data_IF_199626943688
#
_entry.id   IF_199626943688
#
_cell.length_a   1.000
_cell.length_b   1.000
_cell.length_c   1.000
_cell.angle_alpha   90.00
_cell.angle_beta   90.00
_cell.angle_gamma   90.00
#
_symmetry.space_group_name_H-M   'P 1'
#
loop_
_entity.id
_entity.type
_entity.pdbx_description
1 polymer ?
#
# COMPACT_ATOMS: atom_id res chain seq x y z
N UNK A 1 5.84 15.97 -3.05
CA UNK A 1 4.74 16.33 -1.54
C UNK A 1 6.34 16.47 -0.27
N UNK A 2 5.88 17.58 -0.19
CA UNK A 2 6.48 18.16 1.19
C UNK A 2 5.66 17.80 2.60
N UNK A 3 6.46 17.10 3.35
CA UNK A 3 5.86 16.11 4.36
C UNK A 3 5.11 17.44 5.10
N UNK A 4 5.23 18.64 5.49
CA UNK A 4 4.62 19.87 5.86
C UNK A 4 3.59 20.29 5.05
N UNK A 5 3.22 20.10 3.79
CA UNK A 5 2.23 20.73 3.32
C UNK A 5 0.80 20.18 3.72
N UNK A 6 -0.11 21.09 4.22
CA UNK A 6 -1.28 20.54 4.06
C UNK A 6 -2.24 20.44 2.80
N UNK A 7 -3.12 19.89 2.56
CA UNK A 7 -3.54 19.61 1.09
C UNK A 7 -5.13 20.52 1.35
N UNK A 8 -4.82 21.69 0.61
CA UNK A 8 -5.92 22.66 0.21
C UNK A 8 -7.43 22.10 0.00
N UNK A 9 -8.01 22.69 0.60
CA UNK A 9 -10.09 21.92 0.72
C UNK A 9 -10.08 22.40 -0.90
N UNK A 10 -10.04 23.20 -1.31
CA UNK A 10 -10.09 24.03 -3.05
C UNK A 10 -9.32 22.72 -3.79
N UNK A 11 -8.27 22.34 -3.86
CA UNK A 11 -7.69 20.84 -4.70
C UNK A 11 -8.65 19.60 -4.58
N UNK A 12 -8.90 19.50 -3.17
CA UNK A 12 -10.15 17.95 -3.21
C UNK A 12 -10.86 17.91 -4.15
N UNK A 13 -11.97 19.05 -3.85
CA UNK A 13 -13.27 18.98 -4.67
C UNK A 13 -12.86 19.35 -6.15
N UNK A 14 -11.31 20.12 -6.93
CA UNK A 14 -10.86 20.15 -8.31
C UNK A 14 -10.41 19.14 -8.36
N UNK A 15 -10.48 18.36 -8.21
CA UNK A 15 -9.49 16.74 -8.08
C UNK A 15 -10.30 15.62 -8.42
N UNK A 16 -11.68 16.02 -7.26
CA UNK A 16 -13.00 14.71 -7.29
C UNK A 16 -13.79 15.74 -8.51
N UNK A 17 -14.09 16.75 -8.77
CA UNK A 17 -14.66 16.37 -9.97
C UNK A 17 -14.10 16.64 -11.58
N UNK A 18 -12.68 16.48 -11.58
CA UNK A 18 -12.00 16.15 -12.52
C UNK A 18 -11.95 14.85 -13.14
N UNK A 19 -11.80 14.51 -11.92
CA UNK A 19 -11.85 12.53 -11.79
C UNK A 19 -13.48 12.19 -11.91
N UNK A 20 -14.55 12.51 -11.52
CA UNK A 20 -15.79 12.35 -12.25
C UNK A 20 -15.93 12.77 -13.53
N UNK A 21 -15.50 13.80 -13.89
CA UNK A 21 -16.02 14.51 -15.10
C UNK A 21 -14.90 13.25 -16.00
N UNK A 22 -13.54 13.34 -16.27
CA UNK A 22 -13.04 12.23 -17.01
C UNK A 22 -13.60 10.86 -17.19
N UNK A 23 -13.72 10.12 -15.55
CA UNK A 23 -14.22 8.93 -15.61
C UNK A 23 -16.01 8.94 -16.21
N UNK A 24 -16.89 10.02 -16.17
CA UNK A 24 -18.02 9.91 -17.33
C UNK A 24 -17.71 10.02 -18.42
N UNK A 25 -16.07 10.83 -19.26
CA UNK A 25 -16.35 10.60 -20.77
C UNK A 25 -15.80 9.44 -20.88
N UNK A 26 -14.98 8.67 -20.29
CA UNK A 26 -14.60 6.86 -20.20
C UNK A 26 -15.76 6.28 -20.45
N UNK A 27 -16.64 6.37 -19.61
CA UNK A 27 -17.35 5.63 -19.19
C UNK A 27 -18.32 5.66 -20.36
N UNK A 28 -19.12 6.87 -20.70
CA UNK A 28 -20.45 7.08 -21.58
C UNK A 28 -19.59 7.40 -23.10
N UNK A 29 -18.45 7.54 -23.38
CA UNK A 29 -17.78 7.90 -24.36
C UNK A 29 -16.75 6.92 -24.85
N UNK A 30 -16.45 5.58 -24.96
CA UNK A 30 -15.13 5.33 -24.48
C UNK A 30 -14.41 5.10 -25.45
N UNK A 31 -15.36 5.33 -27.49
CA UNK A 31 -14.50 5.60 -28.54
C UNK A 31 -13.88 6.39 -28.64
N UNK A 32 -14.56 7.37 -28.38
CA UNK A 32 -14.53 9.01 -28.88
C UNK A 32 -13.05 9.16 -27.33
N UNK A 33 -12.91 9.27 -26.44
CA UNK A 33 -12.13 8.97 -25.26
C UNK A 33 -10.40 8.05 -26.63
N UNK A 34 -10.94 7.28 -26.52
CA UNK A 34 -9.80 6.54 -27.15
C UNK A 34 -9.43 7.46 -28.21
N UNK A 35 -9.77 7.72 -29.59
CA UNK A 35 -9.54 8.32 -30.50
C UNK A 35 -9.08 9.56 -30.09
N UNK A 36 -9.70 10.77 -28.93
CA UNK A 36 -8.96 11.63 -28.59
C UNK A 36 -7.82 11.52 -27.76
N UNK A 37 -7.58 10.60 -26.95
CA UNK A 37 -6.16 10.19 -26.46
C UNK A 37 -4.95 9.57 -27.27
N UNK A 38 -5.63 8.97 -28.60
CA UNK A 38 -4.79 8.75 -29.44
C UNK A 38 -4.45 10.10 -30.28
N UNK A 39 -5.34 11.18 -30.33
CA UNK A 39 -4.98 11.90 -31.71
C UNK A 39 -4.10 13.15 -30.92
N UNK A 40 -4.65 13.22 -29.19
CA UNK A 40 -3.64 13.68 -28.31
C UNK A 40 -1.92 13.24 -28.22
N UNK A 41 -2.05 12.21 -28.10
CA UNK A 41 -0.64 11.55 -28.40
C UNK A 41 0.41 11.85 -29.42
N UNK A 42 -0.49 11.79 -30.34
CA UNK A 42 0.21 11.86 -31.88
C UNK A 42 0.39 13.33 -32.09
N UNK A 43 -0.14 14.35 -31.93
CA UNK A 43 -0.19 15.83 -31.87
C UNK A 43 1.43 15.84 -30.58
N UNK A 44 1.32 15.43 -29.26
CA UNK A 44 2.51 15.50 -28.14
C UNK A 44 3.61 15.08 -29.09
N UNK A 45 3.53 13.63 -29.39
CA UNK A 45 5.05 13.11 -30.30
C UNK A 45 5.56 13.99 -31.62
N UNK A 46 4.46 14.66 -32.28
CA UNK A 46 4.64 15.12 -33.54
C UNK A 46 5.25 16.44 -33.25
N UNK A 47 5.01 17.48 -32.29
CA UNK A 47 5.45 18.26 -31.45
C UNK A 47 6.90 18.46 -30.92
N UNK A 48 6.79 17.09 -30.03
CA UNK A 48 7.97 17.06 -29.39
C UNK A 48 9.27 16.68 -30.30
N UNK A 49 8.99 15.99 -31.67
CA UNK A 49 9.73 15.65 -32.57
C UNK A 49 10.23 16.94 -33.48
N UNK A 50 9.04 17.62 -33.84
CA UNK A 50 9.88 18.98 -34.35
C UNK A 50 10.26 19.87 -33.41
N UNK A 51 10.03 20.02 -32.01
CA UNK A 51 10.67 21.11 -31.30
C UNK A 51 12.37 20.45 -31.01
N UNK A 52 12.71 19.34 -31.07
CA UNK A 52 13.62 18.05 -30.71
C UNK A 52 14.07 18.50 -31.97
N UNK A 53 13.95 18.54 -33.62
CA UNK A 53 14.39 19.01 -34.56
C UNK A 53 15.18 20.15 -34.92
N UNK A 54 14.59 21.29 -34.45
CA UNK A 54 14.65 22.55 -34.44
C UNK A 54 15.80 22.55 -33.08
N UNK A 55 15.36 22.32 -32.32
CA UNK A 55 16.91 22.19 -31.20
C UNK A 55 17.88 21.49 -31.69
N UNK A 56 18.12 21.11 -32.53
CA UNK A 56 19.50 19.68 -33.03
C UNK A 56 19.49 20.75 -33.86
N UNK A 57 19.19 21.80 -34.69
CA UNK A 57 19.37 22.54 -36.33
C UNK A 57 19.92 23.70 -35.74
N UNK A 58 19.56 24.38 -34.55
CA UNK A 58 19.72 25.73 -33.95
C UNK A 58 20.85 25.65 -33.17
N UNK A 59 21.64 24.67 -33.09
CA UNK A 59 22.72 24.87 -31.93
C UNK A 59 24.41 25.37 -32.61
N UNK A 60 24.73 26.20 -31.95
CA UNK A 60 25.63 26.77 -31.91
C UNK A 60 27.12 25.84 -31.80
N UNK A 61 28.42 25.46 -32.67
CA UNK A 61 29.29 24.06 -32.65
C UNK A 61 29.71 23.84 -31.06
N UNK A 62 29.76 24.73 -29.98
CA UNK A 62 30.44 24.77 -28.39
C UNK A 62 29.63 23.86 -27.70
N UNK A 63 28.98 23.88 -27.84
CA UNK A 63 27.58 22.79 -26.61
C UNK A 63 27.91 20.92 -26.67
N UNK A 64 28.61 20.69 -25.53
CA UNK A 64 28.78 19.30 -24.85
C UNK A 64 27.96 18.16 -25.92
N UNK A 65 29.14 17.10 -26.85
CA UNK A 65 28.80 15.68 -27.21
C UNK A 65 27.41 15.21 -26.42
N UNK A 66 27.31 15.33 -24.82
CA UNK A 66 26.36 14.37 -24.26
C UNK A 66 24.99 15.23 -24.70
N UNK A 67 25.15 16.50 -24.49
CA UNK A 67 23.44 16.84 -24.62
C UNK A 67 23.22 16.62 -26.03
N UNK A 68 24.28 16.53 -27.22
CA UNK A 68 23.87 15.90 -28.60
C UNK A 68 23.54 14.10 -28.78
N UNK A 69 23.94 13.63 -27.74
CA UNK A 69 23.29 12.52 -27.82
C UNK A 69 21.98 12.13 -27.23
N UNK A 70 21.60 12.91 -26.13
CA UNK A 70 20.44 13.15 -25.37
C UNK A 70 19.23 13.49 -26.30
N UNK A 71 19.63 14.53 -27.03
CA UNK A 71 18.35 15.29 -28.41
C UNK A 71 18.41 14.48 -29.07
N UNK A 72 19.17 13.20 -29.66
CA UNK A 72 19.24 12.91 -30.99
C UNK A 72 18.35 11.58 -30.91
N UNK A 73 18.80 11.16 -29.14
CA UNK A 73 18.16 9.88 -29.01
C UNK A 73 16.65 10.27 -28.61
N UNK A 74 16.47 11.67 -27.70
CA UNK A 74 14.66 12.26 -27.82
C UNK A 74 13.94 12.06 -29.32
N UNK A 75 14.93 12.35 -30.28
CA UNK A 75 14.32 12.68 -31.51
C UNK A 75 14.06 11.96 -31.94
N UNK A 76 15.00 10.55 -32.06
CA UNK A 76 14.72 9.31 -32.20
C UNK A 76 13.21 8.65 -31.75
N UNK A 77 13.72 8.50 -30.78
CA UNK A 77 12.50 8.30 -29.14
C UNK A 77 11.04 8.71 -29.99
N UNK A 78 11.04 10.02 -29.73
CA UNK A 78 9.79 10.42 -30.43
C UNK A 78 9.50 9.81 -31.90
N UNK A 79 9.87 9.77 -32.56
CA UNK A 79 9.59 9.48 -34.13
C UNK A 79 9.53 8.03 -34.14
N UNK A 80 9.74 7.30 -33.08
CA UNK A 80 9.37 5.91 -32.93
C UNK A 80 8.29 5.42 -32.27
N UNK A 81 8.11 6.48 -31.06
CA UNK A 81 6.25 6.78 -30.23
C UNK A 81 5.11 7.15 -31.41
N UNK A 82 5.90 8.28 -32.20
CA UNK A 82 4.85 8.95 -33.30
C UNK A 82 4.28 7.81 -34.23
N UNK A 83 5.21 7.36 -34.93
CA UNK A 83 5.28 5.85 -35.80
C UNK A 83 4.15 4.67 -35.37
N UNK A 84 4.30 4.47 -33.38
CA UNK A 84 4.04 3.37 -32.96
C UNK A 84 2.39 4.09 -32.87
N UNK A 85 2.07 5.24 -32.70
CA UNK A 85 1.19 5.80 -32.23
C UNK A 85 -0.24 5.86 -33.35
N UNK A 86 0.60 6.00 -34.64
CA UNK A 86 0.12 5.96 -35.60
C UNK A 86 -0.29 4.55 -36.57
N UNK A 87 0.73 3.66 -36.43
CA UNK A 87 0.19 2.27 -36.68
C UNK A 87 -0.63 1.95 -36.06
N UNK A 88 -0.58 1.92 -34.63
CA UNK A 88 -1.32 1.14 -33.40
C UNK A 88 -2.28 1.76 -32.82
N UNK A 89 -2.79 3.06 -33.22
CA UNK A 89 -4.15 3.90 -32.85
C UNK A 89 -5.39 3.10 -31.85
N UNK A 90 -5.79 2.44 -32.28
CA UNK A 90 -6.68 1.10 -31.55
C UNK A 90 -6.13 0.56 -31.40
N UNK A 91 -4.89 -0.39 -31.18
CA UNK A 91 -4.10 -1.44 -30.07
C UNK A 91 -4.09 -0.91 -29.26
N UNK A 92 -3.52 0.43 -28.89
CA UNK A 92 -2.82 0.67 -27.31
C UNK A 92 -3.80 0.81 -26.49
N UNK A 93 -4.86 1.05 -26.62
CA UNK A 93 -5.82 0.30 -25.50
C UNK A 93 -6.01 -1.08 -25.30
N UNK A 94 -5.43 -1.66 -26.04
CA UNK A 94 -5.57 -3.44 -26.39
C UNK A 94 -4.04 -3.60 -24.91
N UNK A 95 -3.18 -2.84 -24.87
CA UNK A 95 -2.36 -3.50 -23.70
C UNK A 95 -3.14 -3.13 -22.35
N UNK A 96 -4.16 -2.26 -22.23
CA UNK A 96 -4.77 -1.68 -20.62
C UNK A 96 -5.71 -3.10 -20.77
N UNK A 97 -6.31 -3.77 -21.84
CA UNK A 97 -6.97 -5.04 -21.76
C UNK A 97 -6.12 -6.01 -21.47
N UNK A 98 -5.16 -6.15 -21.30
CA UNK A 98 -4.08 -7.20 -21.23
C UNK A 98 -3.51 -6.80 -19.59
N UNK A 99 -3.10 -6.38 -19.51
CA UNK A 99 -2.88 -5.34 -17.83
C UNK A 99 -4.52 -5.55 -17.12
N UNK A 100 -5.65 -5.69 -17.56
CA UNK A 100 -6.49 -6.21 -16.71
C UNK A 100 -6.82 -7.49 -16.71
N UNK A 101 -6.91 -8.04 -17.83
CA UNK A 101 -6.79 -9.66 -17.84
C UNK A 101 -5.77 -10.41 -16.83
N UNK A 102 -4.37 -10.33 -16.94
CA UNK A 102 -3.19 -10.15 -15.72
C UNK A 102 -3.29 -10.08 -14.75
N UNK A 103 -3.92 -8.63 -14.24
CA UNK A 103 -4.29 -8.48 -13.09
C UNK A 103 -5.23 -9.18 -12.34
N UNK A 104 -6.51 -9.16 -13.09
CA UNK A 104 -7.57 -10.15 -12.99
C UNK A 104 -7.88 -11.49 -12.43
N UNK A 105 -6.79 -12.44 -13.55
CA UNK A 105 -5.87 -13.57 -13.26
C UNK A 105 -5.17 -13.61 -12.30
N UNK A 106 -4.26 -12.70 -11.79
CA UNK A 106 -3.55 -12.92 -10.67
C UNK A 106 -4.80 -12.62 -9.03
N UNK A 107 -5.72 -11.93 -9.29
CA UNK A 107 -6.44 -11.50 -8.52
C UNK A 107 -7.47 -13.21 -8.37
N UNK A 108 -7.69 -14.02 -9.02
CA UNK A 108 -8.36 -14.91 -9.04
C UNK A 108 -7.62 -16.07 -8.49
N UNK A 109 -5.81 -16.41 -8.92
CA UNK A 109 -4.86 -16.86 -7.73
C UNK A 109 -5.17 -16.78 -6.69
N UNK A 110 -4.94 -15.65 -6.39
CA UNK A 110 -4.92 -15.15 -4.96
C UNK A 110 -6.27 -15.65 -4.11
N UNK A 111 -7.25 -15.15 -4.67
CA UNK A 111 -8.46 -15.73 -4.01
C UNK A 111 -8.89 -16.89 -4.06
N UNK A 112 -8.30 -18.27 -5.09
CA UNK A 112 -8.09 -19.38 -5.17
C UNK A 112 -7.34 -19.72 -3.77
N UNK A 113 -6.00 -19.43 -3.41
CA UNK A 113 -5.38 -19.89 -2.03
C UNK A 113 -6.01 -19.22 -1.02
N UNK A 114 -7.23 -17.95 -0.35
CA UNK A 114 -7.46 -17.64 0.39
C UNK A 114 -8.52 -18.58 0.52
N UNK A 115 -9.08 -19.30 -0.49
CA UNK A 115 -10.16 -20.55 -0.94
C UNK A 115 -9.71 -21.46 0.62
N UNK A 116 -8.18 -21.89 -0.03
CA UNK A 116 -7.77 -23.41 0.52
C UNK A 116 -7.56 -23.06 2.08
N UNK A 117 -6.95 -21.58 1.91
CA UNK A 117 -6.87 -21.70 3.99
C UNK A 117 -8.13 -21.43 4.30
N UNK A 118 -9.03 -20.62 3.87
CA UNK A 118 -10.08 -20.65 4.53
C UNK A 118 -11.44 -21.73 4.90
N UNK A 119 -11.38 -22.92 3.75
CA UNK A 119 -11.64 -24.20 3.95
C UNK A 119 -10.88 -25.27 5.10
N UNK A 120 -9.62 -24.98 5.12
CA UNK A 120 -8.46 -25.53 6.15
C UNK A 120 -9.04 -24.84 7.55
N UNK A 121 -9.25 -24.03 7.81
CA UNK A 121 -9.14 -22.93 9.04
C UNK A 121 -10.96 -22.63 9.33
N UNK A 122 -11.97 -23.53 8.71
CA UNK A 122 -13.15 -23.51 8.93
C UNK A 122 -13.69 -22.41 9.02
N UNK A 123 -13.32 -21.33 8.09
CA UNK A 123 -13.47 -19.53 8.18
C UNK A 123 -14.74 -19.27 6.77
N UNK A 124 -15.87 -18.63 7.87
CA UNK A 124 -17.34 -18.18 6.63
C UNK A 124 -16.73 -17.42 5.88
N UNK A 125 -17.67 -17.42 4.57
CA UNK A 125 -17.35 -16.87 3.74
C UNK A 125 -16.57 -17.70 2.25
N UNK A 126 -15.99 -18.65 2.77
CA UNK A 126 -15.81 -19.52 1.42
C UNK A 126 -16.34 -19.78 0.73
N UNK A 127 -17.22 -19.91 0.40
CA UNK A 127 -18.06 -20.76 -1.25
C UNK A 127 -18.10 -18.92 -1.79
N UNK A 128 -18.21 -18.32 -1.17
CA UNK A 128 -17.91 -16.54 -2.16
C UNK A 128 -16.78 -16.28 -2.00
N UNK A 129 -15.95 -16.58 -1.39
CA UNK A 129 -14.30 -16.19 -1.73
C UNK A 129 -14.02 -17.53 -3.05
N UNK A 130 -14.57 -18.68 -3.45
CA UNK A 130 -14.46 -19.28 -4.13
C UNK A 130 -14.95 -19.14 -5.49
N UNK A 131 -16.39 -18.31 -5.42
CA UNK A 131 -17.13 -17.96 -6.51
C UNK A 131 -16.46 -16.93 -6.91
N UNK A 132 -16.03 -16.12 -6.10
CA UNK A 132 -15.43 -14.90 -6.70
C UNK A 132 -13.93 -15.16 -7.26
N UNK A 133 -13.56 -15.99 -6.99
CA UNK A 133 -11.94 -16.81 -7.54
C UNK A 133 -12.25 -17.08 -8.61
N UNK A 134 -13.61 -18.32 -8.95
CA UNK A 134 -14.06 -18.53 -10.44
C UNK A 134 -13.76 -17.88 -11.20
N UNK A 135 -15.27 -16.53 -10.99
CA UNK A 135 -15.21 -15.79 -11.57
C UNK A 135 -14.09 -14.96 -12.72
N UNK A 136 -13.01 -14.72 -11.49
CA UNK A 136 -12.09 -13.63 -11.46
C UNK A 136 -11.28 -14.33 -12.42
N UNK A 137 -11.19 -15.67 -12.57
CA UNK A 137 -10.25 -16.64 -12.93
C UNK A 137 -11.01 -16.46 -14.75
N UNK A 138 -12.42 -16.83 -14.63
CA UNK A 138 -12.59 -16.60 -16.37
C UNK A 138 -12.94 -15.87 -16.63
N UNK A 139 -12.97 -14.24 -16.54
CA UNK A 139 -12.63 -13.10 -16.16
C UNK A 139 -11.53 -13.08 -16.83
N UNK A 140 -10.07 -13.18 -16.33
CA UNK A 140 -9.10 -12.80 -16.52
C UNK A 140 -8.72 -13.55 -17.99
N UNK A 141 -8.92 -14.94 -18.06
CA UNK A 141 -8.53 -15.52 -19.27
C UNK A 141 -9.42 -14.92 -20.17
N UNK A 142 -10.50 -14.84 -20.44
CA UNK A 142 -11.46 -13.82 -21.63
C UNK A 142 -10.90 -12.90 -21.90
N UNK A 143 -10.62 -12.02 -21.23
CA UNK A 143 -9.96 -10.62 -21.71
C UNK A 143 -8.32 -10.92 -21.90
N UNK A 144 -7.85 -12.85 -21.79
CA UNK A 144 -6.53 -12.60 -22.23
C UNK A 144 -6.65 -13.04 -23.73
N UNK A 145 -7.74 -13.76 -23.87
CA UNK A 145 -7.91 -14.86 -24.72
C UNK A 145 -7.81 -13.59 -26.38
N UNK A 146 -9.20 -12.59 -25.84
CA UNK A 146 -9.04 -11.61 -26.88
C UNK A 146 -9.30 -10.30 -26.38
N UNK A 147 -7.89 -9.64 -26.32
CA UNK A 147 -7.58 -8.41 -25.92
C UNK A 147 -8.31 -6.88 -26.53
N UNK A 148 -7.96 -7.51 -27.75
CA UNK A 148 -8.52 -6.20 -29.11
C UNK A 148 -10.26 -6.24 -28.95
N UNK A 149 -10.86 -7.23 -28.27
CA UNK A 149 -12.24 -7.11 -28.26
C UNK A 149 -13.08 -6.52 -27.13
N UNK A 150 -12.33 -6.46 -26.23
CA UNK A 150 -12.56 -5.86 -25.16
C UNK A 150 -11.96 -4.66 -24.48
N UNK A 151 -11.30 -3.87 -25.31
CA UNK A 151 -10.47 -2.27 -25.15
C UNK A 151 -11.73 -1.37 -24.55
N UNK A 152 -12.55 -0.99 -24.95
CA UNK A 152 -14.23 -0.72 -24.71
C UNK A 152 -14.46 -0.76 -23.46
N UNK A 153 -14.65 -2.25 -23.08
CA UNK A 153 -14.92 -2.58 -21.63
C UNK A 153 -13.79 -2.18 -21.06
N UNK A 154 -12.62 -2.31 -20.97
CA UNK A 154 -11.55 -2.16 -19.78
C UNK A 154 -11.53 -0.22 -19.71
N UNK A 155 -11.78 0.67 -20.77
CA UNK A 155 -12.00 1.90 -21.00
C UNK A 155 -12.71 2.32 -19.80
N UNK A 156 -14.15 1.47 -20.39
CA UNK A 156 -15.29 1.46 -19.23
C UNK A 156 -15.20 1.42 -17.92
N UNK A 157 -14.47 0.25 -17.49
CA UNK A 157 -14.26 -0.28 -16.18
C UNK A 157 -13.13 0.70 -15.71
N UNK A 158 -12.25 1.44 -16.04
CA UNK A 158 -11.38 2.43 -15.73
C UNK A 158 -12.01 3.63 -15.67
N UNK A 159 -13.18 4.06 -16.76
CA UNK A 159 -13.84 4.92 -16.29
C UNK A 159 -14.73 4.95 -15.07
N UNK A 160 -15.20 4.06 -14.89
CA UNK A 160 -16.17 3.39 -13.29
C UNK A 160 -15.66 3.95 -12.33
N UNK A 161 -14.31 3.63 -11.96
CA UNK A 161 -13.12 3.30 -11.34
C UNK A 161 -12.88 4.93 -11.08
N UNK A 162 -12.37 5.35 -11.91
CA UNK A 162 -12.41 6.84 -11.95
C UNK A 162 -13.36 7.86 -11.13
N UNK A 163 -14.30 7.83 -11.63
CA UNK A 163 -15.64 7.86 -10.69
C UNK A 163 -16.12 7.79 -9.65
N UNK A 164 -15.80 6.63 -8.95
CA UNK A 164 -15.67 5.90 -7.77
C UNK A 164 -14.63 6.56 -6.83
N UNK A 165 -13.16 6.86 -7.48
CA UNK A 165 -12.02 7.14 -6.57
C UNK A 165 -12.82 8.73 -6.65
N UNK A 166 -12.79 9.64 -8.13
CA UNK A 166 -13.60 10.95 -7.60
C UNK A 166 -14.74 11.19 -6.72
N UNK A 167 -15.41 10.27 -6.32
CA UNK A 167 -16.60 10.75 -4.80
C UNK A 167 -15.86 10.61 -3.93
N UNK A 168 -14.53 9.35 -3.64
CA UNK A 168 -13.94 9.26 -2.39
C UNK A 168 -13.32 10.55 -1.95
N UNK A 169 -12.81 11.38 -3.33
CA UNK A 169 -11.81 12.98 -3.30
C UNK A 169 -13.15 13.90 -2.49
N UNK A 170 -14.60 13.67 -3.21
CA UNK A 170 -15.98 15.04 -3.06
C UNK A 170 -16.29 14.56 -1.40
N UNK A 171 -16.35 13.76 -0.88
CA UNK A 171 -16.48 12.69 0.23
C UNK A 171 -15.31 13.23 1.36
N UNK A 172 -13.93 13.06 1.24
CA UNK A 172 -12.60 13.90 2.01
C UNK A 172 -12.81 15.55 1.94
N UNK A 173 -13.47 16.29 0.57
CA UNK A 173 -13.93 17.22 0.94
C UNK A 173 -15.23 17.82 1.57
N UNK A 174 -16.14 17.45 1.62
CA UNK A 174 -17.10 17.66 2.49
C UNK A 174 -16.74 17.67 4.35
N UNK A 175 -15.90 16.49 4.02
CA UNK A 175 -15.09 16.15 5.64
C UNK A 175 -14.19 17.57 6.47
N UNK A 176 -13.72 17.48 4.91
CA UNK A 176 -13.14 19.38 5.49
C UNK A 176 -13.45 20.52 5.97
N UNK A 177 -14.71 20.43 5.13
CA UNK A 177 -15.58 21.89 5.46
C UNK A 177 -16.77 21.02 6.40
N UNK A 178 -16.88 20.21 6.51
CA UNK A 178 -18.26 19.96 7.85
C UNK A 178 -17.29 19.09 8.25
N UNK A 179 -17.28 19.00 9.57
CA UNK A 179 -16.39 17.93 10.34
C UNK A 179 -17.94 17.71 11.26
N UNK A 180 -18.23 18.29 11.38
CA UNK A 180 -19.75 17.72 12.31
C UNK A 180 -20.66 17.07 11.76
N UNK A 181 -21.12 16.54 10.61
CA UNK A 181 -21.29 16.10 9.62
C UNK A 181 -21.14 14.38 9.55
N UNK A 182 -20.08 13.98 10.62
CA UNK A 182 -19.90 13.05 10.57
C UNK A 182 -19.47 11.92 11.85
N UNK A 183 -20.37 11.02 11.35
CA UNK A 183 -20.05 10.33 13.15
C UNK A 183 -18.81 9.44 13.09
N UNK A 184 -18.36 9.34 14.44
CA UNK A 184 -17.07 8.07 14.52
C UNK A 184 -18.07 6.88 14.67
N UNK A 185 -17.07 6.03 14.09
CA UNK A 185 -17.53 4.12 14.20
C UNK A 185 -18.17 4.36 12.97
N UNK A 186 -18.83 5.37 12.30
CA UNK A 186 -19.15 4.50 11.04
C UNK A 186 -18.22 4.24 9.86
N UNK A 187 -18.08 3.24 9.09
CA UNK A 187 -17.31 2.94 7.73
C UNK A 187 -17.30 3.58 6.71
N UNK A 188 -16.60 4.08 5.81
CA UNK A 188 -16.11 5.10 5.23
C UNK A 188 -15.40 4.35 3.38
N UNK A 189 -16.28 4.72 2.68
CA UNK A 189 -15.64 4.36 1.25
C UNK A 189 -14.08 4.86 0.83
N UNK A 190 -13.05 4.25 0.34
CA UNK A 190 -12.24 4.30 0.59
C UNK A 190 -11.61 3.64 -0.70
N UNK A 191 -11.43 4.21 -2.09
CA UNK A 191 -11.11 3.41 -3.03
C UNK A 191 -9.36 3.94 -2.85
N UNK A 192 -8.52 2.80 -2.77
CA UNK A 192 -6.81 3.95 -2.55
C UNK A 192 -6.26 3.27 -4.43
N UNK A 193 -5.33 3.31 -4.54
CA UNK A 193 -4.96 2.77 -6.01
C UNK A 193 -4.73 1.41 -6.04
N UNK A 194 -4.50 0.68 -7.11
CA UNK A 194 -4.42 -0.43 -7.24
C UNK A 194 -3.20 -1.05 -6.65
N UNK A 195 -3.03 -2.16 -6.16
CA UNK A 195 -2.02 -2.60 -4.86
C UNK A 195 -0.58 -3.22 -5.86
N UNK A 196 -0.85 -3.10 -6.73
CA UNK A 196 0.51 -3.85 -7.41
C UNK A 196 1.16 -1.99 -7.74
N UNK A 197 0.56 -1.17 -7.68
CA UNK A 197 1.15 0.36 -7.49
C UNK A 197 1.27 1.11 -6.84
N UNK A 198 1.12 0.32 -5.50
CA UNK A 198 1.14 1.00 -4.15
C UNK A 198 1.85 0.22 -3.48
N UNK A 199 2.24 -0.79 -3.75
CA UNK A 199 3.30 -2.17 -3.09
C UNK A 199 4.77 -1.65 -3.01
N UNK A 200 4.45 -0.48 -3.45
CA UNK A 200 6.56 0.02 -3.86
C UNK A 200 6.33 1.40 -3.14
N UNK A 201 5.40 2.38 -2.89
CA UNK A 201 5.38 2.96 -2.44
C UNK A 201 6.14 3.57 -1.34
N UNK A 202 6.46 2.59 -0.21
CA UNK A 202 6.81 2.81 1.11
C UNK A 202 8.53 2.81 0.89
N UNK A 203 9.08 1.83 -0.58
CA UNK A 203 10.31 1.98 -1.05
C UNK A 203 11.04 3.15 -1.54
N UNK A 204 9.45 4.05 -2.49
CA UNK A 204 10.16 4.97 -2.92
C UNK A 204 10.02 6.51 -2.57
N UNK A 205 9.12 6.30 -1.30
CA UNK A 205 9.15 7.37 0.08
C UNK A 205 10.64 6.94 0.67
N UNK A 206 11.08 6.00 1.10
CA UNK A 206 12.45 5.64 1.71
C UNK A 206 13.62 6.73 0.71
N UNK A 207 13.54 6.16 -0.29
CA UNK A 207 14.53 6.89 -1.78
C UNK A 207 14.08 8.44 -1.54
N UNK A 208 13.13 8.64 -1.44
CA UNK A 208 12.92 10.07 -1.24
C UNK A 208 13.48 10.62 0.00
N UNK A 209 13.34 10.23 0.82
CA UNK A 209 13.83 10.93 2.07
C UNK A 209 15.53 10.77 2.12
N UNK A 210 15.90 9.25 2.00
CA UNK A 210 17.53 8.73 1.79
C UNK A 210 17.85 10.78 0.91
N UNK A 211 17.07 10.54 -0.57
CA UNK A 211 17.77 11.65 -1.07
C UNK A 211 17.61 13.03 -0.41
N UNK A 212 16.84 13.65 -0.36
CA UNK A 212 16.28 14.62 1.32
C UNK A 212 17.82 14.86 2.03
N UNK A 213 17.67 13.69 2.40
CA UNK A 213 18.67 13.21 3.84
C UNK A 213 20.56 14.10 2.97
N UNK A 214 20.80 13.48 1.84
CA UNK A 214 21.77 13.73 0.97
C UNK A 214 21.65 15.05 0.69
N UNK A 215 20.70 15.88 0.19
CA UNK A 215 20.78 17.13 -0.21
C UNK A 215 20.34 18.37 1.08
N UNK A 216 20.64 17.56 2.41
CA UNK A 216 21.23 18.67 3.69
C UNK A 216 19.34 19.03 3.75
N UNK A 217 18.38 18.58 3.44
CA UNK A 217 17.29 19.41 3.83
C UNK A 217 16.23 18.45 4.34
N UNK A 218 16.90 18.31 5.51
CA UNK A 218 16.32 16.78 6.65
C UNK A 218 14.93 17.58 6.67
N UNK A 219 14.14 16.84 6.19
CA UNK A 219 12.38 16.56 6.56
C UNK A 219 12.11 16.54 7.71
N UNK A 220 11.06 17.03 8.90
CA UNK A 220 11.19 17.28 10.30
C UNK A 220 10.74 15.45 10.33
N UNK A 221 11.56 14.82 11.10
CA UNK A 221 11.53 13.85 11.34
C UNK A 221 10.22 13.10 12.17
N UNK A 222 9.72 14.28 12.54
CA UNK A 222 8.69 14.20 13.80
C UNK A 222 7.94 15.73 13.49
N UNK A 223 6.37 15.57 13.29
CA UNK A 223 5.28 16.64 13.42
C UNK A 223 4.04 15.88 14.07
N UNK A 224 3.34 17.30 14.58
CA UNK A 224 2.37 17.13 15.11
C UNK A 224 1.46 17.97 14.48
N UNK A 225 0.31 17.98 14.22
CA UNK A 225 -0.90 18.68 14.38
C UNK A 225 -2.25 19.19 15.70
N UNK A 226 -1.84 18.56 17.05
CA UNK A 226 -1.96 18.74 17.99
C UNK A 226 -1.35 18.44 19.06
N UNK A 227 -1.30 19.19 20.11
CA UNK A 227 -0.18 18.88 21.15
C UNK A 227 -0.44 17.82 22.01
N UNK A 228 -1.50 17.45 21.85
CA UNK A 228 -2.79 16.28 22.68
C UNK A 228 -1.41 14.62 22.27
N UNK A 229 -1.12 14.15 23.36
CA UNK A 229 -0.35 12.59 22.88
C UNK A 229 -1.29 11.72 21.78
N UNK A 230 -0.79 10.71 20.82
CA UNK A 230 -1.55 10.15 20.41
C UNK A 230 -2.17 8.87 21.17
N UNK A 231 -3.45 8.12 21.14
CA UNK A 231 -3.67 7.38 21.77
C UNK A 231 -3.69 6.24 21.23
N UNK A 232 -2.73 5.97 19.65
CA UNK A 232 -2.32 4.58 19.72
C UNK A 232 -1.32 5.13 17.95
N UNK A 233 -0.54 4.36 18.06
CA UNK A 233 0.72 4.79 17.33
C UNK A 233 0.15 3.59 15.84
N UNK A 234 0.40 3.61 14.23
CA UNK A 234 0.31 2.68 13.57
C UNK A 234 2.04 3.05 12.93
N UNK A 235 2.70 1.91 12.68
CA UNK A 235 4.31 1.71 12.57
C UNK A 235 4.01 0.60 11.14
N UNK A 236 4.47 1.59 10.07
CA UNK A 236 4.57 0.76 8.63
C UNK A 236 6.34 0.86 8.37
N UNK A 237 6.17 -0.41 8.08
CA UNK A 237 7.58 -0.63 8.01
C UNK A 237 8.08 -0.83 6.81
N UNK A 238 9.34 -0.40 6.25
CA UNK A 238 9.41 -0.24 5.15
C UNK A 238 11.31 -0.77 4.98
N UNK A 239 11.82 -1.74 3.65
CA UNK A 239 13.13 -1.81 3.88
C UNK A 239 13.54 -1.95 2.62
N UNK A 240 14.88 -1.52 1.76
CA UNK A 240 15.26 -1.60 0.68
C UNK A 240 15.85 -2.79 -0.08
N UNK A 241 15.87 -3.55 1.34
CA UNK A 241 15.99 -5.16 0.78
C UNK A 241 15.45 -6.07 0.93
N UNK A 242 15.68 -7.42 0.23
CA UNK A 242 14.57 -8.84 -0.13
C UNK A 242 13.27 -8.93 0.29
N UNK A 243 12.50 -9.55 0.58
CA UNK A 243 11.19 -9.33 0.77
C UNK A 243 10.21 -8.70 1.74
N UNK A 244 11.58 -8.07 2.59
CA UNK A 244 10.97 -7.24 3.34
C UNK A 244 10.51 -5.72 2.80
N UNK A 245 11.01 -5.42 1.61
CA UNK A 245 10.37 -4.58 0.55
C UNK A 245 8.71 -4.64 0.66
N UNK A 246 8.17 -5.75 0.88
CA UNK A 246 6.13 -5.54 0.58
C UNK A 246 6.05 -4.62 2.21
N UNK A 247 6.55 -4.43 3.02
CA UNK A 247 6.35 -3.71 4.35
C UNK A 247 6.01 -4.94 5.53
N UNK A 248 5.76 -3.73 6.40
CA UNK A 248 5.12 -4.80 7.64
C UNK A 248 3.95 -3.78 8.64
N UNK A 249 3.07 -3.70 8.85
CA UNK A 249 2.21 -3.23 9.77
C UNK A 249 2.42 -3.31 11.43
N UNK A 250 2.74 -2.83 12.43
CA UNK A 250 2.47 -2.68 13.81
C UNK A 250 1.64 -1.58 13.80
N UNK A 251 0.97 -2.23 15.89
CA UNK A 251 0.18 -0.86 16.47
C UNK A 251 1.16 -0.59 17.97
N UNK A 252 1.03 0.11 18.28
CA UNK A 252 1.29 1.05 19.82
C UNK A 252 0.02 1.43 19.97
N UNK A 253 -0.01 0.71 21.41
CA UNK A 253 -1.48 1.09 22.31
C UNK A 253 -1.17 0.43 23.57
N UNK A 254 -1.72 1.53 24.23
CA UNK A 254 -2.01 1.49 26.04
C UNK A 254 -0.64 0.77 26.26
N UNK A 255 0.99 1.51 25.60
CA UNK A 255 2.42 0.92 26.39
C UNK A 255 2.80 -0.21 25.82
N UNK A 256 1.73 -0.90 24.49
CA UNK A 256 2.36 -2.72 24.12
C UNK A 256 2.46 -2.07 22.34
N UNK A 257 3.80 -2.55 22.19
CA UNK A 257 3.85 -3.02 21.25
C UNK A 257 2.32 -4.30 20.40
N UNK A 258 2.39 -4.06 19.38
CA UNK A 258 1.77 -5.36 19.04
C UNK A 258 1.40 -5.53 17.52
N UNK A 259 2.63 -6.67 17.31
CA UNK A 259 3.30 -6.94 16.40
C UNK A 259 2.62 -8.93 15.72
N UNK A 260 1.45 -8.65 14.50
CA UNK A 260 1.15 -9.96 13.58
C UNK A 260 1.73 -10.26 12.66
N UNK A 261 2.44 -11.58 12.59
CA UNK A 261 3.26 -12.05 11.51
C UNK A 261 3.80 -13.75 10.91
N UNK A 262 4.10 -13.69 10.43
CA UNK A 262 4.73 -15.26 10.12
C UNK A 262 6.27 -14.86 10.95
N UNK A 263 6.07 -15.23 11.98
CA UNK A 263 7.74 -14.89 13.09
C UNK A 263 8.32 -16.50 12.89
N UNK A 264 7.84 -17.50 12.57
CA UNK A 264 8.66 -19.07 12.48
C UNK A 264 8.54 -19.73 11.38
N UNK A 265 10.02 -19.48 11.65
CA UNK A 265 10.59 -19.66 9.94
C UNK A 265 10.26 -21.23 9.50
N UNK A 266 10.18 -22.03 10.46
CA UNK A 266 9.65 -23.65 10.26
C UNK A 266 8.43 -23.76 9.46
N UNK A 267 7.52 -23.06 9.86
CA UNK A 267 5.96 -23.05 9.24
C UNK A 267 5.98 -22.33 7.75
N UNK A 268 7.26 -21.44 7.42
CA UNK A 268 7.16 -20.89 5.89
C UNK A 268 7.18 -21.82 4.52
N UNK A 269 6.62 -21.19 4.04
CA UNK A 269 5.93 -22.12 2.37
C UNK A 269 5.80 -21.31 1.39
N UNK A 270 6.15 -21.68 0.36
CA UNK A 270 5.98 -20.59 -1.25
C UNK A 270 6.85 -19.17 -0.91
N UNK A 271 7.88 -19.80 -1.23
CA UNK A 271 9.09 -18.60 -0.79
C UNK A 271 8.74 -17.43 0.53
N UNK A 272 7.93 -17.64 1.51
CA UNK A 272 8.07 -16.86 2.12
C UNK A 272 6.64 -16.49 2.85
N UNK A 273 6.15 -16.60 1.42
CA UNK A 273 4.15 -15.90 1.33
C UNK A 273 3.34 -16.28 2.19
N UNK A 274 3.58 -17.75 2.97
CA UNK A 274 2.67 -18.44 3.85
C UNK A 274 3.10 -18.66 4.74
N UNK A 275 2.00 -18.60 5.99
CA UNK A 275 3.09 -19.76 7.23
C UNK A 275 1.70 -19.52 8.17
N UNK A 276 2.46 -20.02 9.36
CA UNK A 276 1.70 -19.55 10.65
C UNK A 276 1.40 -18.48 10.84
N UNK A 277 0.30 -17.91 11.43
CA UNK A 277 0.20 -16.65 12.11
C UNK A 277 0.49 -16.29 13.51
N UNK A 278 1.31 -15.50 13.46
CA UNK A 278 1.67 -15.13 15.20
C UNK A 278 1.92 -13.88 16.20
N UNK A 279 1.27 -13.66 16.82
CA UNK A 279 1.20 -12.29 17.74
C UNK A 279 2.73 -12.06 18.73
N UNK A 280 3.34 -10.67 18.25
CA UNK A 280 4.14 -10.98 19.45
C UNK A 280 3.96 -9.49 20.34
N UNK A 281 4.18 -9.53 21.21
CA UNK A 281 3.64 -8.13 22.11
C UNK A 281 5.15 -7.81 23.06
N UNK A 282 5.32 -6.72 23.32
CA UNK A 282 6.33 -6.29 24.11
C UNK A 282 5.60 -4.43 24.78
N UNK A 283 6.07 -4.51 26.07
CA UNK A 283 6.10 -3.22 26.51
C UNK A 283 7.23 -2.13 26.05
N UNK A 284 8.38 -2.74 25.74
CA UNK A 284 9.45 -1.85 25.45
C UNK A 284 9.51 -1.42 24.08
N UNK A 285 8.77 -0.13 23.89
CA UNK A 285 8.38 0.20 22.69
C UNK A 285 9.89 0.95 22.20
N UNK A 286 10.59 1.15 22.70
CA UNK A 286 12.18 1.59 22.10
C UNK A 286 13.54 0.36 22.18
N UNK A 287 13.11 -0.36 22.39
CA UNK A 287 13.46 -1.33 22.07
C UNK A 287 13.24 -2.59 20.98
N UNK A 288 12.38 -2.51 20.72
CA UNK A 288 11.55 -3.05 19.63
C UNK A 288 11.42 -2.07 18.74
N UNK A 289 11.19 -0.35 18.68
CA UNK A 289 11.78 -0.58 17.20
C UNK A 289 13.19 -0.81 16.95
N UNK A 290 14.51 -0.03 18.05
CA UNK A 290 16.00 -0.33 17.71
C UNK A 290 16.24 -1.79 17.08
N UNK A 291 15.87 -2.91 17.51
CA UNK A 291 15.67 -3.96 16.66
C UNK A 291 15.18 -4.03 15.43
N UNK A 292 13.75 -3.33 15.40
CA UNK A 292 13.03 -3.52 14.02
C UNK A 292 14.07 -2.84 12.95
N UNK A 293 14.67 -1.70 13.79
CA UNK A 293 15.77 -1.14 12.31
C UNK A 293 16.60 -2.02 12.56
N UNK A 294 17.54 -2.27 13.35
CA UNK A 294 18.72 -3.01 13.22
C UNK A 294 18.81 -4.15 12.18
N UNK A 295 17.59 -5.04 12.46
CA UNK A 295 17.48 -6.70 12.04
C UNK A 295 17.40 -6.20 10.03
N UNK A 296 16.81 -5.60 9.22
CA UNK A 296 16.48 -5.37 8.47
C UNK A 296 16.96 -3.69 7.70
N UNK A 297 17.98 -3.07 8.27
CA UNK A 297 17.52 -2.00 7.85
C UNK A 297 16.58 -0.84 7.85
N UNK A 298 15.70 -1.25 8.66
CA UNK A 298 14.27 -0.66 7.92
C UNK A 298 14.15 0.76 8.31
N UNK A 299 13.34 1.62 7.79
CA UNK A 299 12.84 2.40 8.21
C UNK A 299 11.38 2.51 8.16
N UNK A 300 10.80 2.91 9.48
CA UNK A 300 9.77 2.63 10.43
C UNK A 300 8.66 3.98 10.13
N UNK A 301 7.69 4.23 9.43
CA UNK A 301 6.89 5.38 9.62
C UNK A 301 5.49 5.59 10.87
N UNK A 302 6.08 6.10 11.69
CA UNK A 302 4.92 5.92 13.01
C UNK A 302 3.77 6.87 12.56
N UNK A 303 2.65 6.85 12.40
CA UNK A 303 1.50 7.58 12.40
C UNK A 303 0.75 7.62 14.11
N UNK A 304 0.69 8.69 14.15
CA UNK A 304 0.31 8.82 15.67
C UNK A 304 -1.48 9.39 15.63
N UNK A 305 -2.42 7.92 16.18
CA UNK A 305 -3.94 8.83 15.69
C UNK A 305 -4.32 9.00 17.82
N UNK A 306 -5.68 10.45 17.45
CA UNK A 306 -6.24 10.32 18.53
C UNK A 306 -7.59 9.66 18.29
N UNK A 307 -7.64 9.19 19.54
CA UNK A 307 -9.38 8.35 19.66
C UNK A 307 -10.35 8.97 20.90
N UNK A 308 -11.33 8.89 20.55
CA UNK A 308 -12.39 8.98 21.50
C UNK A 308 -12.52 7.68 22.71
N UNK A 309 -12.70 7.75 23.61
CA UNK A 309 -13.07 6.28 24.59
C UNK A 309 -13.68 5.57 24.00
N UNK A 310 -14.74 6.08 23.39
CA UNK A 310 -15.39 4.98 22.53
C UNK A 310 -14.84 3.76 21.59
N UNK A 311 -14.21 5.16 20.59
CA UNK A 311 -12.91 4.51 19.52
C UNK A 311 -12.22 3.44 20.35
N UNK A 312 -11.54 3.41 21.78
CA UNK A 312 -10.23 2.63 22.48
C UNK A 312 -11.10 1.56 23.16
N UNK A 313 -12.55 2.23 23.69
CA UNK A 313 -13.12 0.77 24.17
C UNK A 313 -13.28 -0.47 23.24
N UNK A 314 -13.46 -0.03 21.84
CA UNK A 314 -13.71 -0.82 20.50
C UNK A 314 -12.37 -1.61 20.41
N UNK A 315 -11.37 -0.79 20.33
CA UNK A 315 -9.84 -1.07 19.93
C UNK A 315 -9.70 -2.53 20.99
N UNK A 316 -9.40 -1.84 22.55
CA UNK A 316 -9.35 -3.41 23.68
C UNK A 316 -10.34 -4.53 23.07
N UNK A 317 -11.44 -3.80 22.87
CA UNK A 317 -12.25 -5.47 22.53
C UNK A 317 -11.78 -6.17 21.91
N UNK A 318 -11.31 -5.89 20.21
CA UNK A 318 -11.05 -6.40 19.34
C UNK A 318 -9.78 -7.30 20.27
N UNK A 319 -8.79 -6.86 20.45
CA UNK A 319 -7.54 -6.97 21.22
C UNK A 319 -7.83 -8.48 21.64
N UNK A 320 -8.92 -8.37 22.67
CA UNK A 320 -9.58 -9.13 23.81
C UNK A 320 -9.72 -10.16 22.91
N UNK A 321 -10.27 -10.08 22.18
CA UNK A 321 -11.45 -11.21 21.04
C UNK A 321 -10.07 -12.06 20.74
N UNK A 322 -9.17 -11.25 20.20
CA UNK A 322 -8.25 -11.46 18.81
C UNK A 322 -7.27 -12.72 20.29
N UNK A 323 -6.96 -12.01 21.37
CA UNK A 323 -6.34 -13.01 22.48
C UNK A 323 -7.01 -13.88 23.12
N UNK A 324 -8.13 -14.40 22.97
CA UNK A 324 -8.95 -15.80 23.17
C UNK A 324 -8.55 -16.41 22.22
N UNK A 325 -8.17 -16.62 20.96
CA UNK A 325 -7.64 -17.27 20.21
C UNK A 325 -6.44 -17.28 20.23
N UNK A 326 -5.15 -17.21 21.04
CA UNK A 326 -3.70 -17.52 21.39
C UNK A 326 -3.55 -18.47 22.48
N UNK A 327 -2.37 -19.03 21.39
CA UNK A 327 -1.44 -19.78 22.72
C UNK A 327 0.13 -19.64 22.82
N UNK A 328 0.27 -19.50 23.68
CA UNK A 328 2.06 -19.44 23.90
C UNK A 328 2.45 -20.11 22.82
N UNK A 329 3.34 -19.55 22.33
CA UNK A 329 4.16 -20.03 21.39
C UNK A 329 5.98 -19.71 21.58
N UNK A 330 7.10 -20.36 21.53
CA UNK A 330 8.34 -20.21 21.76
C UNK A 330 9.34 -20.02 21.13
N UNK A 331 10.02 -19.24 20.87
CA UNK A 331 11.04 -18.56 19.58
C UNK A 331 12.36 -19.74 19.69
N UNK A 332 13.02 -20.11 18.83
CA UNK A 332 14.54 -21.13 19.41
C UNK A 332 15.38 -20.22 20.46
N UNK A 333 15.60 -19.41 20.58
CA UNK A 333 16.89 -19.30 21.82
C UNK A 333 15.72 -19.40 23.20
N UNK A 334 14.83 -19.64 23.12
CA UNK A 334 13.84 -19.47 24.22
C UNK A 334 13.74 -21.04 24.46
N UNK A 335 13.83 -21.73 23.54
CA UNK A 335 13.29 -23.39 23.38
C UNK A 335 14.92 -23.95 23.92
N UNK A 336 15.67 -23.05 23.11
CA UNK A 336 17.24 -23.96 23.18
C UNK A 336 17.82 -23.44 25.16
N UNK A 337 17.62 -22.15 25.60
CA UNK A 337 17.57 -22.15 26.81
C UNK A 337 16.38 -22.94 27.57
N UNK A 338 15.90 -23.73 27.32
CA UNK A 338 14.68 -24.52 28.25
C UNK A 338 15.33 -26.44 27.61
N UNK A 339 16.00 -26.48 27.08
CA UNK A 339 16.99 -27.64 26.49
C UNK A 339 16.29 -28.11 25.87
N UNK A 340 15.32 -27.63 25.26
CA UNK A 340 14.79 -28.31 23.80
C UNK A 340 14.84 -28.39 22.53
N UNK A 341 16.30 -27.23 22.25
CA UNK A 341 17.51 -27.16 21.16
C UNK A 341 18.38 -27.04 21.64
N UNK A 342 19.24 -26.94 20.69
CA UNK A 342 20.70 -26.81 20.88
C UNK A 342 21.15 -25.46 21.53
N UNK A 343 22.20 -25.33 21.98
CA UNK A 343 22.77 -24.03 22.69
C UNK A 343 23.24 -23.17 21.60
N UNK A 344 23.04 -22.66 20.62
CA UNK A 344 23.35 -21.98 20.11
C UNK A 344 22.86 -20.70 19.47
N UNK A 345 23.78 -19.81 19.21
CA UNK A 345 22.96 -18.31 18.40
C UNK A 345 21.78 -18.65 17.79
N UNK A 346 20.35 -18.42 18.00
CA UNK A 346 19.62 -18.04 17.08
C UNK A 346 19.36 -16.64 16.42
N UNK A 347 19.82 -16.59 15.15
CA UNK A 347 19.72 -15.00 14.62
C UNK A 347 18.33 -14.29 13.60
N UNK A 348 17.42 -15.33 14.10
CA UNK A 348 15.88 -15.55 13.96
C UNK A 348 15.12 -13.97 14.76
N UNK A 349 14.69 -13.23 13.79
CA UNK A 349 13.80 -11.99 14.36
C UNK A 349 13.03 -12.31 15.92
N UNK A 350 12.71 -13.32 16.10
CA UNK A 350 11.36 -14.36 17.26
C UNK A 350 12.70 -14.05 18.22
N UNK A 351 13.65 -14.73 18.21
CA UNK A 351 14.80 -15.26 18.80
C UNK A 351 15.75 -13.64 19.68
N UNK A 352 15.53 -12.70 18.26
CA UNK A 352 16.18 -11.45 19.03
C UNK A 352 15.26 -10.87 19.89
N UNK A 353 14.39 -10.43 19.59
CA UNK A 353 13.40 -9.94 20.09
C UNK A 353 13.24 -10.71 21.61
N UNK A 354 13.31 -11.96 21.78
CA UNK A 354 12.90 -12.73 22.93
C UNK A 354 14.55 -12.45 24.24
N UNK A 355 15.59 -12.07 23.28
CA UNK A 355 17.29 -11.78 23.67
C UNK A 355 16.99 -10.48 24.59
N UNK A 356 16.70 -9.61 23.59
CA UNK A 356 16.50 -8.04 23.90
C UNK A 356 15.59 -7.29 24.14
N UNK A 357 14.28 -8.09 24.29
CA UNK A 357 13.52 -7.58 25.25
C UNK A 357 12.55 -8.53 26.19
N UNK A 358 11.41 -7.70 26.50
CA UNK A 358 10.51 -8.66 27.29
C UNK A 358 9.28 -8.97 26.38
N UNK A 359 9.33 -9.55 25.35
CA UNK A 359 8.36 -9.87 24.69
C UNK A 359 7.42 -10.99 24.89
N UNK A 360 6.08 -11.24 24.70
CA UNK A 360 5.75 -12.14 24.98
C UNK A 360 4.87 -12.73 23.51
N UNK A 361 5.13 -14.09 23.13
CA UNK A 361 4.85 -14.69 21.89
C UNK A 361 3.85 -16.13 22.15
N UNK A 362 2.91 -15.59 20.66
CA UNK A 362 1.91 -16.15 20.63
C UNK A 362 1.55 -16.91 19.43
N UNK A 363 1.40 -17.93 19.28
CA UNK A 363 0.76 -18.29 18.20
C UNK A 363 -0.94 -18.25 17.74
N UNK A 364 -1.53 -17.79 16.59
CA UNK A 364 -3.12 -17.87 16.40
C UNK A 364 -3.21 -19.30 16.37
N UNK A 365 -4.30 -19.82 17.07
CA UNK A 365 -4.48 -21.33 16.97
C UNK A 365 -5.83 -21.87 15.83
N UNK A 366 -7.15 -20.66 15.83
CA UNK A 366 -8.11 -20.83 14.86
C UNK A 366 -8.58 -19.39 14.56
N UNK A 367 -9.52 -19.31 13.47
CA UNK A 367 -9.94 -18.37 12.54
C UNK A 367 -9.31 -18.17 11.48
N UNK A 368 -9.47 -17.23 11.00
CA UNK A 368 -9.45 -16.46 9.59
C UNK A 368 -7.30 -16.48 9.64
N UNK A 369 -6.71 -15.77 10.83
CA UNK A 369 -5.61 -15.19 11.04
C UNK A 369 -4.84 -16.81 11.83
N UNK A 370 -5.11 -17.44 11.63
CA UNK A 370 -4.05 -19.10 12.20
C UNK A 370 -3.15 -19.18 10.82
N UNK A 371 -3.38 -18.58 9.57
CA UNK A 371 -2.53 -18.63 8.70
C UNK A 371 -2.13 -17.49 7.81
N UNK A 372 -1.19 -17.04 8.29
CA UNK A 372 -0.50 -15.71 7.69
C UNK A 372 -0.25 -16.16 5.72
N UNK A 373 -1.11 -15.10 5.34
CA UNK A 373 -0.60 -14.82 3.70
C UNK A 373 -0.72 -13.71 3.47
N UNK A 374 0.87 -12.94 3.00
CA UNK A 374 0.80 -12.25 2.34
C UNK A 374 -0.17 -11.01 1.32
N UNK A 375 -0.66 -11.69 0.33
CA UNK A 375 -1.47 -10.74 -0.36
C UNK A 375 -3.01 -11.10 0.16
N UNK A 376 -3.11 -11.71 1.58
CA UNK A 376 -4.30 -11.85 1.83
C UNK A 376 -4.78 -11.42 2.99
N UNK A 377 -4.43 -13.00 3.85
CA UNK A 377 -4.45 -12.45 5.40
C UNK A 377 -2.95 -12.28 6.07
N UNK A 378 -2.76 -10.88 5.75
CA UNK A 378 -2.11 -10.50 6.47
C UNK A 378 -2.10 -9.34 7.55
N UNK A 379 -0.60 -8.95 7.91
CA UNK A 379 -0.22 -7.69 8.81
C UNK A 379 -1.50 -6.82 9.11
N UNK A 380 -1.63 -6.13 7.81
CA UNK A 380 -1.99 -4.91 7.64
C UNK A 380 -3.57 -5.24 7.66
N UNK A 381 -4.20 -6.06 6.68
CA UNK A 381 -5.68 -6.95 7.67
C UNK A 381 -6.13 -6.88 8.75
N UNK A 382 -5.21 -7.21 9.56
CA UNK A 382 -5.17 -7.61 11.01
C UNK A 382 -5.15 -6.18 11.96
N UNK A 383 -4.15 -5.47 11.14
CA UNK A 383 -4.27 -4.06 11.98
C UNK A 383 -5.67 -3.22 11.32
N UNK A 384 -5.76 -3.36 10.02
CA UNK A 384 -7.79 -2.96 10.10
C UNK A 384 -8.63 -3.29 10.58
N UNK A 385 -8.41 -4.50 10.93
CA UNK A 385 -9.28 -5.25 11.75
C UNK A 385 -9.65 -4.61 13.07
N UNK A 386 -8.60 -4.38 13.82
CA UNK A 386 -8.70 -4.08 14.70
C UNK A 386 -8.67 -2.26 15.23
N UNK A 387 -8.15 -1.70 14.07
CA UNK A 387 -8.46 -0.30 13.87
C UNK A 387 -9.89 0.18 13.28
N UNK A 388 -10.03 -0.92 12.17
CA UNK A 388 -11.67 -0.83 11.90
C UNK A 388 -12.53 -0.33 12.55
N UNK A 389 -12.79 -1.35 13.96
CA UNK A 389 -13.79 -0.93 14.89
C UNK A 389 -13.94 0.40 15.40
N UNK A 390 -12.42 1.32 15.45
CA UNK A 390 -12.65 2.90 15.84
C UNK A 390 -13.03 3.53 14.62
N UNK A 391 -14.30 3.30 13.41
CA UNK A 391 -14.36 3.85 12.08
C UNK A 391 -12.94 4.52 11.70
N UNK A 392 -11.96 3.62 11.89
CA UNK A 392 -10.62 3.99 11.20
C UNK A 392 -10.67 3.63 10.09
N UNK A 393 -11.55 2.54 9.41
CA UNK A 393 -11.63 1.54 8.78
C UNK A 393 -11.50 1.97 7.16
N UNK A 394 -10.39 1.64 6.29
CA UNK A 394 -10.56 2.36 5.15
C UNK A 394 -11.50 1.16 4.19
N UNK A 395 -12.65 1.55 3.87
CA UNK A 395 -13.86 0.78 3.03
C UNK A 395 -13.21 0.05 2.03
N UNK A 396 -12.86 -1.13 1.71
CA UNK A 396 -11.91 -1.92 0.57
C UNK A 396 -12.94 -1.84 -0.42
N UNK A 397 -11.84 -1.58 -1.42
CA UNK A 397 -12.87 -1.90 -3.24
C UNK A 397 -11.72 -2.62 -3.83
N UNK A 398 -10.43 -2.33 -3.72
CA UNK A 398 -9.21 -3.41 -3.64
C UNK A 398 -8.90 -4.48 -3.08
N UNK A 399 -9.08 -5.82 -3.73
CA UNK A 399 -9.11 -6.99 -2.89
C UNK A 399 -7.61 -7.21 -2.16
N UNK A 400 -6.82 -6.57 -2.71
CA UNK A 400 -5.63 -6.82 -1.33
C UNK A 400 -5.10 -5.38 -1.26
N UNK A 401 -4.50 -5.74 0.51
CA UNK A 401 -4.03 -4.89 1.10
C UNK A 401 -2.44 -5.05 1.02
N UNK A 402 -1.87 -3.98 1.04
CA UNK A 402 -0.62 -4.01 1.47
C UNK A 402 -0.21 -2.94 2.20
N UNK A 403 1.31 -3.15 3.17
CA UNK A 403 2.04 -1.93 3.52
C UNK A 403 1.77 -0.92 2.61
N UNK A 404 2.12 -0.65 1.65
CA UNK A 404 1.82 0.74 0.86
C UNK A 404 0.70 1.12 0.33
N UNK A 405 -0.22 0.71 0.61
CA UNK A 405 -1.56 1.05 0.86
C UNK A 405 -2.08 1.26 1.61
N UNK A 406 -1.68 0.99 3.19
CA UNK A 406 -2.15 1.82 4.44
C UNK A 406 -0.79 3.26 4.43
N UNK A 407 -0.07 2.73 4.20
CA UNK A 407 0.95 4.20 4.17
C UNK A 407 0.22 4.72 3.46
N UNK A 408 -0.11 4.56 2.02
CA UNK A 408 -0.83 6.19 1.20
C UNK A 408 -1.44 6.73 2.05
N UNK A 409 -2.42 5.75 2.64
CA UNK A 409 -3.72 6.29 3.05
C UNK A 409 -3.46 7.26 4.69
N UNK A 410 -3.03 6.76 5.36
CA UNK A 410 -2.28 7.31 6.46
C UNK A 410 -1.97 8.36 6.40
N UNK A 411 -1.12 8.70 4.96
CA UNK A 411 -0.13 9.78 4.71
C UNK A 411 -1.26 10.77 4.26
N UNK A 412 -2.43 10.70 3.26
CA UNK A 412 -3.31 11.31 2.94
C UNK A 412 -4.13 11.93 4.36
N UNK A 413 -4.45 11.09 5.19
CA UNK A 413 -5.04 11.24 6.59
C UNK A 413 -4.35 12.83 7.18
N UNK A 414 -3.04 12.29 7.41
CA UNK A 414 -2.23 13.47 8.01
C UNK A 414 -2.17 14.61 7.27
N UNK A 415 -1.99 14.89 5.72
CA UNK A 415 -2.41 16.27 5.48
C UNK A 415 -4.01 16.75 5.11
N UNK A 416 -4.72 16.00 5.66
CA UNK A 416 -5.80 16.32 5.40
C UNK A 416 -5.83 16.93 6.80
N UNK A 417 -6.93 18.18 7.08
CA UNK A 417 -7.30 19.03 8.41
C UNK A 417 -8.57 17.93 8.91
N UNK A 418 -8.71 18.07 10.09
CA UNK A 418 -10.14 17.27 11.18
C UNK A 418 -9.47 15.48 10.44
N UNK A 419 -8.92 15.15 10.87
CA UNK A 419 -9.00 13.40 10.41
C UNK A 419 -8.08 13.23 11.96
N UNK A 420 -8.32 11.95 12.57
CA UNK A 420 -7.62 11.37 13.08
C UNK A 420 -6.39 11.38 13.49
N UNK A 421 -5.45 11.17 12.44
CA UNK A 421 -4.19 11.20 12.02
C UNK A 421 -3.38 13.11 12.80
N UNK A 422 -3.15 12.54 13.61
CA UNK A 422 -2.26 14.17 14.73
C UNK A 422 -0.90 14.01 14.08
N UNK A 423 0.02 13.12 14.38
CA UNK A 423 1.20 13.15 14.04
C UNK A 423 2.15 11.88 13.06
N UNK A 424 3.06 12.01 12.55
CA UNK A 424 3.69 11.66 11.77
C UNK A 424 5.09 11.77 12.39
N UNK A 425 5.91 10.17 12.28
CA UNK A 425 7.50 10.14 12.84
C UNK A 425 7.91 9.07 12.02
N UNK A 426 9.41 9.35 11.66
CA UNK A 426 10.42 8.66 11.08
C UNK A 426 11.09 7.86 12.12
N UNK A 427 11.09 6.93 12.54
CA UNK A 427 12.44 6.01 13.13
C UNK A 427 13.23 5.79 12.03
N UNK A 428 14.28 5.83 12.09
CA UNK A 428 15.60 4.89 11.05
C UNK A 428 17.01 5.02 12.22
N UNK A 429 17.77 3.93 11.53
CA UNK A 429 19.37 4.50 12.17
C UNK A 429 19.30 5.91 12.13
N UNK A 430 20.11 6.72 12.81
CA UNK A 430 20.96 7.74 13.04
C UNK A 430 22.35 7.51 12.47
N UNK A 431 22.46 8.15 10.79
CA UNK A 431 23.32 8.21 9.92
C UNK A 431 24.47 8.98 10.77
N UNK A 432 25.30 8.21 11.56
CA UNK A 432 26.82 8.65 11.82
C UNK A 432 27.69 9.40 10.69
N UNK A 433 27.67 10.05 10.43
CA UNK A 433 28.73 11.08 9.59
C UNK A 433 30.23 10.93 10.47
#
# INVERSE_FOLDING_TARGET
MDLSKRIETGTLLAYGLLLICAGGFMTFFPDVFMSMVSFLLLCFFGISFVLNAIALFSRHPKQEKRRALLSTGSLMGDLAAFILVLIFEDRLFTIISLCFGIWTLFNGLVKLILYVEYRKNQVSGRLLTLFAAVVSLVLGFVFLASPAMHRETSVFICGVYLMVYGITYIQDFIRQVYPSAFVPGKRRLHLGWPAFLVALMPNAMIKKINAMYAKKQVPPLHAEKSSAPPDIEVFVHASEEGFSKFGHVDLYFEGRVYTYGCYDDRTKWFFTLLGEGHLITTEHKQAYLRLAIAYSKKTIFGFGLRLTEEQKQFVRHKLKDFSACLAPWYPDAQLAEQGRLPNEPYDDYASLLYTQTDAQFFRVTKGRFKTYFVLGTNCVLWADQILGAAGLDMIRVSGIITPGSYYDYLTKQYHMENTAVISYTVYREEQTT
#
